data_IF_903530257919
#
_entry.id   IF_903530257919
#
_cell.length_a   1.000
_cell.length_b   1.000
_cell.length_c   1.000
_cell.angle_alpha   90.00
_cell.angle_beta   90.00
_cell.angle_gamma   90.00
#
_symmetry.space_group_name_H-M   'P 1'
#
loop_
_entity.id
_entity.type
_entity.pdbx_description
1 polymer ?
#
# COMPACT_ATOMS: atom_id res chain seq x y z
N UNK A 1 -2.31 -14.34 2.77
CA UNK A 1 -1.21 -13.37 1.84
C UNK A 1 -1.84 -13.41 0.18
N UNK A 2 -2.05 -14.66 0.01
CA UNK A 2 -3.00 -14.99 -1.29
C UNK A 2 -3.80 -14.19 -2.23
N UNK A 3 -4.80 -14.43 -1.54
CA UNK A 3 -5.88 -13.35 -1.65
C UNK A 3 -5.99 -12.13 -1.93
N UNK A 4 -5.30 -11.08 -0.92
CA UNK A 4 -5.08 -9.99 -1.14
C UNK A 4 -3.97 -9.64 -2.84
N UNK A 5 -3.22 -10.20 -2.93
CA UNK A 5 -2.85 -10.39 -3.98
C UNK A 5 -3.30 -10.84 -5.15
N UNK A 6 -4.27 -11.72 -5.46
CA UNK A 6 -5.38 -11.73 -6.55
C UNK A 6 -6.12 -10.69 -6.54
N UNK A 7 -6.56 -10.06 -5.19
CA UNK A 7 -6.91 -8.84 -5.18
C UNK A 7 -6.48 -7.81 -6.20
N UNK A 8 -5.60 -7.22 -5.80
CA UNK A 8 -4.50 -6.37 -6.74
C UNK A 8 -4.16 -6.82 -7.53
N UNK A 9 -3.80 -8.09 -8.35
CA UNK A 9 -3.60 -8.68 -9.53
C UNK A 9 -5.06 -8.02 -10.66
N UNK A 10 -6.48 -8.09 -10.04
CA UNK A 10 -7.50 -7.70 -10.63
C UNK A 10 -7.92 -6.25 -10.45
N UNK A 11 -6.93 -5.25 -10.30
CA UNK A 11 -7.26 -4.04 -9.70
C UNK A 11 -6.88 -3.50 -11.34
N UNK A 12 -7.59 -3.03 -12.05
CA UNK A 12 -7.79 -2.35 -13.49
C UNK A 12 -7.48 -0.50 -13.03
N UNK A 13 -8.59 0.35 -11.87
CA UNK A 13 -7.95 1.36 -11.79
C UNK A 13 -7.67 1.42 -10.30
N UNK A 14 -6.39 2.78 -9.99
CA UNK A 14 -6.03 3.23 -8.78
C UNK A 14 -6.57 4.58 -8.96
N UNK A 15 -6.65 5.33 -8.14
CA UNK A 15 -7.09 6.32 -7.87
C UNK A 15 -6.65 6.94 -6.38
N UNK A 16 -5.96 7.51 -6.13
CA UNK A 16 -5.24 8.26 -5.55
C UNK A 16 -6.16 9.85 -4.90
N UNK A 17 -6.74 9.99 -3.51
CA UNK A 17 -7.31 10.64 -2.58
C UNK A 17 -7.10 12.07 -2.70
N UNK A 18 -7.24 13.23 -2.86
CA UNK A 18 -6.64 14.23 -2.30
C UNK A 18 -5.91 14.16 -1.21
N UNK A 19 -6.30 13.77 -0.04
CA UNK A 19 -5.56 13.48 1.14
C UNK A 19 -4.24 12.82 0.52
N UNK A 20 -4.23 11.64 -0.11
CA UNK A 20 -3.02 10.58 -0.39
C UNK A 20 -2.03 11.28 -1.35
N UNK A 21 -2.77 12.21 -2.19
CA UNK A 21 -1.86 13.50 -3.55
C UNK A 21 -1.06 14.29 -2.27
N UNK A 22 -1.55 14.90 -1.06
CA UNK A 22 -1.20 15.56 -0.73
C UNK A 22 0.35 15.16 0.20
N UNK A 23 -0.17 14.23 1.08
CA UNK A 23 1.21 13.05 1.16
C UNK A 23 1.76 12.53 0.70
N UNK A 24 1.71 12.01 -0.53
CA UNK A 24 2.57 12.22 -1.49
C UNK A 24 3.74 13.25 -1.77
N UNK A 25 3.35 14.36 -1.85
CA UNK A 25 4.00 16.11 -2.32
C UNK A 25 4.81 15.78 -0.70
N UNK A 26 4.21 16.15 0.53
CA UNK A 26 4.79 16.09 1.67
C UNK A 26 6.04 14.87 2.10
N UNK A 27 6.10 13.94 1.78
CA UNK A 27 7.46 13.04 1.51
C UNK A 27 8.16 12.89 0.04
N UNK A 28 8.35 14.21 -0.72
CA UNK A 28 8.96 14.03 -1.70
C UNK A 28 9.09 12.85 -2.81
N UNK A 29 7.66 11.96 -2.63
CA UNK A 29 7.53 10.91 -3.27
C UNK A 29 6.66 11.51 -4.99
N UNK A 30 6.99 10.42 -5.96
CA UNK A 30 5.84 10.33 -6.99
C UNK A 30 4.64 9.46 -6.72
N UNK A 31 3.85 9.52 -7.11
CA UNK A 31 2.49 8.81 -8.18
C UNK A 31 3.22 7.43 -8.78
N UNK A 32 3.74 7.49 -9.46
CA UNK A 32 4.26 6.56 -10.47
C UNK A 32 5.00 5.46 -9.32
N UNK A 33 6.03 5.77 -8.38
CA UNK A 33 6.63 5.33 -7.52
C UNK A 33 5.97 4.57 -6.49
N UNK A 34 5.04 5.08 -6.37
CA UNK A 34 3.61 4.30 -5.48
C UNK A 34 3.14 3.25 -6.37
N UNK A 35 2.72 3.49 -7.46
CA UNK A 35 1.97 2.48 -8.63
C UNK A 35 3.24 1.11 -8.57
N UNK A 36 4.29 1.63 -8.34
CA UNK A 36 5.69 0.56 -8.90
C UNK A 36 5.37 -0.28 -7.72
N UNK A 37 5.09 -0.19 -6.55
CA UNK A 37 5.36 -0.66 -5.11
C UNK A 37 4.02 -1.62 -5.32
N UNK A 38 2.60 -1.21 -5.63
CA UNK A 38 1.71 -2.00 -5.49
C UNK A 38 1.53 -2.85 -6.57
N UNK A 39 2.28 -2.69 -7.94
CA UNK A 39 2.63 -3.23 -9.03
C UNK A 39 3.61 -4.81 -8.27
N UNK A 40 4.41 -4.10 -7.58
CA UNK A 40 5.31 -4.86 -7.23
C UNK A 40 4.68 -6.05 -5.97
N UNK A 41 4.02 -7.03 -6.80
CA UNK A 41 3.20 -7.53 -5.14
C UNK A 41 3.98 -8.55 -4.28
N UNK A 42 5.65 -8.65 -4.59
CA UNK A 42 6.84 -9.21 -4.29
C UNK A 42 7.52 -8.46 -2.96
N UNK A 43 6.76 -7.31 -3.17
CA UNK A 43 6.71 -6.60 -2.35
C UNK A 43 5.91 -5.92 -1.13
N UNK A 44 4.95 -6.69 -1.35
CA UNK A 44 3.83 -6.60 -0.24
C UNK A 44 4.31 -7.65 0.95
N UNK A 45 4.56 -6.99 2.29
CA UNK A 45 5.00 -7.99 3.34
C UNK A 45 4.18 -8.53 4.16
N UNK A 46 3.10 -7.75 4.55
CA UNK A 46 2.00 -8.00 5.16
C UNK A 46 0.92 -7.04 5.38
N UNK A 47 -0.37 -7.15 5.72
CA UNK A 47 -1.60 -6.91 5.18
C UNK A 47 -2.65 -6.70 6.56
N UNK A 48 -3.31 -6.04 6.76
CA UNK A 48 -4.25 -5.94 7.92
C UNK A 48 -5.95 -5.13 7.61
N UNK A 49 -6.74 -5.61 7.56
CA UNK A 49 -7.94 -6.17 7.56
C UNK A 49 -9.05 -5.29 8.61
N UNK A 50 -9.61 -3.75 8.32
CA UNK A 50 -10.18 -3.39 9.25
C UNK A 50 -11.22 -2.87 8.57
N UNK A 51 -12.34 -3.72 8.49
CA UNK A 51 -13.64 -3.42 7.85
C UNK A 51 -13.56 -3.59 6.54
N UNK A 52 -14.01 -2.46 5.70
CA UNK A 52 -13.54 -2.52 4.37
C UNK A 52 -11.99 -1.98 3.70
N UNK A 53 -11.78 -1.54 4.72
CA UNK A 53 -10.22 -0.69 4.62
C UNK A 53 -9.49 -2.04 4.38
N UNK A 54 -8.26 -1.76 3.61
CA UNK A 54 -7.14 -3.02 3.87
C UNK A 54 -6.29 -1.67 4.01
N UNK A 55 -4.93 -2.05 5.09
CA UNK A 55 -3.60 -1.45 5.37
C UNK A 55 -2.65 -2.41 4.54
N UNK A 56 -2.05 -2.18 3.47
CA UNK A 56 -1.39 -2.68 2.84
C UNK A 56 0.19 -1.87 3.35
N UNK A 57 0.99 -3.19 3.32
CA UNK A 57 2.93 -2.67 3.67
C UNK A 57 3.15 -3.32 2.48
N UNK A 58 4.25 -2.48 2.29
CA UNK A 58 5.52 -2.75 1.48
C UNK A 58 6.93 -2.38 1.56
N UNK A 59 8.05 -3.39 1.75
CA UNK A 59 9.06 -3.48 2.15
C UNK A 59 9.84 -2.23 0.94
N UNK A 60 10.40 -1.64 1.48
CA UNK A 60 10.73 -0.27 0.57
C UNK A 60 12.77 -0.81 0.90
N UNK A 61 12.82 -1.54 2.39
CA UNK A 61 14.07 -2.26 2.68
C UNK A 61 14.13 -2.95 3.79
N UNK A 62 14.86 -3.86 4.01
CA UNK A 62 14.57 -4.00 5.70
C UNK A 62 14.61 -2.92 6.92
N UNK A 63 14.77 -1.58 6.61
CA UNK A 63 14.44 -0.75 7.58
C UNK A 63 13.33 -0.02 7.14
N UNK A 64 12.71 -0.13 6.11
CA UNK A 64 11.45 1.35 5.49
C UNK A 64 10.91 0.46 5.03
N UNK A 65 9.54 0.62 5.29
CA UNK A 65 8.25 -0.01 4.85
C UNK A 65 7.19 1.06 4.27
N UNK A 66 6.40 1.39 3.07
CA UNK A 66 4.89 1.67 2.89
C UNK A 66 4.04 1.28 3.98
N UNK A 67 3.49 1.84 4.56
CA UNK A 67 1.98 1.63 4.77
C UNK A 67 0.90 2.48 3.68
N UNK A 68 0.18 1.79 3.26
CA UNK A 68 -0.81 2.04 2.24
C UNK A 68 -2.16 2.03 2.83
N UNK A 69 -3.18 2.52 3.41
CA UNK A 69 -4.42 2.58 3.78
C UNK A 69 -5.19 2.16 2.19
N UNK A 70 -6.29 1.64 1.45
CA UNK A 70 -7.03 1.50 0.55
C UNK A 70 -8.34 0.76 0.93
N UNK A 71 -9.06 0.66 0.02
CA UNK A 71 -9.78 0.15 -0.57
C UNK A 71 -10.67 0.06 -1.46
N UNK A 72 -11.00 -1.47 -1.81
CA UNK A 72 -11.33 -2.19 -2.83
C UNK A 72 -12.97 -1.93 -3.27
N UNK A 73 -13.37 -1.36 -4.51
CA UNK A 73 -14.60 -1.18 -5.08
C UNK A 73 -14.72 -1.67 -6.50
N UNK A 74 -14.88 -2.87 -6.47
CA UNK A 74 -15.26 -3.66 -7.50
C UNK A 74 -13.91 -3.99 -8.28
N UNK A 75 -12.37 -3.24 -9.00
CA UNK A 75 -11.69 -3.57 -9.60
C UNK A 75 -11.25 -2.03 -9.87
N UNK A 76 -11.81 -1.36 -8.68
CA UNK A 76 -11.24 0.20 -8.92
C UNK A 76 -10.53 -0.40 -7.14
N UNK A 77 -8.94 0.41 -6.82
CA UNK A 77 -8.43 0.37 -5.25
C UNK A 77 -8.22 2.22 -5.29
N UNK A 78 -8.78 2.56 -4.47
CA UNK A 78 -8.57 3.88 -3.42
C UNK A 78 -7.35 3.88 -2.73
N UNK A 79 -6.74 4.82 -2.74
CA UNK A 79 -5.15 4.80 -2.11
C UNK A 79 -5.50 6.47 -0.99
N UNK A 80 -5.99 5.52 -0.49
CA UNK A 80 -6.94 6.60 1.02
C UNK A 80 -5.87 8.03 1.73
N UNK A 81 -4.47 6.97 2.01
CA UNK A 81 -3.07 8.19 2.17
C UNK A 81 -2.00 7.09 1.93
N UNK A 82 -1.03 8.03 2.52
CA UNK A 82 0.71 7.41 1.77
C UNK A 82 1.08 7.55 3.47
N UNK A 83 2.01 6.45 3.76
CA UNK A 83 2.81 6.57 5.38
C UNK A 83 4.00 5.99 5.11
N UNK A 84 4.97 6.37 4.90
CA UNK A 84 6.34 6.34 5.24
C UNK A 84 6.76 5.78 7.03
N UNK A 85 7.20 4.68 6.55
CA UNK A 85 7.57 3.71 7.94
C UNK A 85 8.92 3.76 7.86
N UNK A 86 10.08 4.29 9.17
CA UNK A 86 11.17 3.74 9.39
C UNK A 86 11.48 2.65 10.36
N UNK A 87 10.80 1.61 10.10
CA UNK A 87 10.67 0.59 11.02
C UNK A 87 11.36 -0.81 10.32
N UNK A 88 11.36 -1.84 10.58
CA UNK A 88 11.26 -3.49 9.90
C UNK A 88 10.15 -3.85 10.14
N UNK A 89 9.82 -4.58 8.44
CA UNK A 89 8.95 -5.19 8.49
C UNK A 89 8.72 -6.36 9.22
N UNK A 90 9.90 -7.08 9.24
CA UNK A 90 9.90 -8.33 9.84
C UNK A 90 9.29 -8.58 11.61
N UNK A 91 9.67 -7.26 12.27
CA UNK A 91 8.91 -7.29 13.13
C UNK A 91 7.02 -6.90 13.35
N UNK A 92 6.66 -6.81 11.95
CA UNK A 92 5.19 -6.91 11.87
C UNK A 92 4.59 -8.10 11.77
N UNK A 93 5.22 -8.91 10.94
CA UNK A 93 4.86 -10.01 10.73
C UNK A 93 4.75 -11.32 11.11
N UNK A 94 5.42 -11.03 12.67
CA UNK A 94 5.68 -12.00 14.18
C UNK A 94 4.11 -11.73 14.81
N UNK A 95 3.46 -11.15 14.25
CA UNK A 95 2.60 -10.98 15.54
C UNK A 95 1.03 -11.50 15.09
#
# INVERSE_FOLDING_TARGET
MEEIKDKLRNVERIIFTKHAKQQIILRESSEESLLSYIRSLNKLVYFQKDGHKYNLYFALSNERTIKLPVVFEGKTLYILTYVLRYRSWQRMVKK
#
